data_IF_874143640241
#
_entry.id   IF_874143640241
#
_cell.length_a   1.000
_cell.length_b   1.000
_cell.length_c   1.000
_cell.angle_alpha   90.00
_cell.angle_beta   90.00
_cell.angle_gamma   90.00
#
_symmetry.space_group_name_H-M   'P 1'
#
loop_
_entity.id
_entity.type
_entity.pdbx_description
1 polymer ?
#
# COMPACT_ATOMS: atom_id res chain seq x y z
N UNK A 1 16.26 19.26 -19.04
CA UNK A 1 15.90 19.82 -20.71
C UNK A 1 14.50 19.18 -20.69
N UNK A 2 13.49 20.73 -20.98
CA UNK A 2 12.13 19.91 -21.67
C UNK A 2 11.75 19.00 -22.59
N UNK A 3 11.08 18.10 -22.16
CA UNK A 3 10.94 17.08 -23.46
C UNK A 3 9.73 17.49 -24.35
N UNK A 4 9.68 17.71 -25.50
CA UNK A 4 8.14 18.19 -26.12
C UNK A 4 7.31 16.53 -26.12
N UNK A 5 6.15 16.82 -26.25
CA UNK A 5 5.41 15.53 -25.90
C UNK A 5 5.73 14.78 -27.91
N UNK A 6 5.88 15.62 -28.31
CA UNK A 6 6.00 15.39 -30.03
C UNK A 6 7.39 14.40 -30.04
N UNK A 7 8.15 14.52 -28.86
CA UNK A 7 9.53 13.80 -29.08
C UNK A 7 8.96 12.29 -28.22
N UNK A 8 8.53 12.08 -26.95
CA UNK A 8 7.74 10.97 -26.68
C UNK A 8 7.08 10.25 -27.81
N UNK A 9 5.99 10.90 -28.38
CA UNK A 9 4.86 10.07 -29.34
C UNK A 9 5.85 9.34 -30.80
N UNK A 10 7.26 10.24 -30.62
CA UNK A 10 7.93 9.41 -32.02
C UNK A 10 8.42 8.24 -31.57
N UNK A 11 8.58 7.66 -30.47
CA UNK A 11 8.51 6.82 -29.78
C UNK A 11 7.86 5.84 -29.58
N UNK A 12 6.80 6.34 -28.80
CA UNK A 12 5.78 5.15 -27.83
C UNK A 12 4.61 4.84 -29.08
N UNK A 13 4.75 5.74 -30.05
CA UNK A 13 3.27 5.74 -30.99
C UNK A 13 3.80 4.88 -32.02
N UNK A 14 5.25 4.59 -32.21
CA UNK A 14 5.44 3.65 -33.29
C UNK A 14 4.80 1.85 -33.15
N UNK A 15 4.64 1.36 -34.41
CA UNK A 15 3.68 -0.24 -34.48
C UNK A 15 5.09 -0.79 -33.60
N UNK A 16 6.55 -0.88 -34.07
CA UNK A 16 7.48 -1.39 -33.66
C UNK A 16 7.48 -1.16 -31.38
N UNK A 17 7.14 -0.15 -31.06
CA UNK A 17 6.63 -0.05 -30.15
C UNK A 17 5.94 -1.09 -29.27
N UNK A 18 4.69 -0.69 -29.83
CA UNK A 18 3.47 -1.33 -29.08
C UNK A 18 3.32 -2.64 -29.14
N UNK A 19 4.13 -3.69 -30.39
CA UNK A 19 4.00 -4.42 -30.42
C UNK A 19 4.81 -5.29 -29.50
N UNK A 20 5.94 -4.71 -29.46
CA UNK A 20 7.47 -5.27 -28.24
C UNK A 20 6.74 -4.83 -26.96
N UNK A 21 5.64 -4.03 -26.63
CA UNK A 21 4.99 -3.67 -25.28
C UNK A 21 4.27 -4.71 -25.05
N UNK A 22 3.05 -4.97 -26.30
CA UNK A 22 2.66 -6.07 -26.32
C UNK A 22 3.06 -7.56 -25.77
N UNK A 23 4.47 -7.82 -26.63
CA UNK A 23 5.28 -9.15 -26.43
C UNK A 23 5.78 -8.99 -24.93
N UNK A 24 6.15 -8.27 -24.29
CA UNK A 24 6.89 -7.84 -23.03
C UNK A 24 5.74 -8.22 -22.10
N UNK A 25 4.52 -7.69 -21.77
CA UNK A 25 3.37 -7.52 -20.87
C UNK A 25 3.00 -9.12 -20.85
N UNK A 26 2.77 -10.23 -22.26
CA UNK A 26 2.23 -11.11 -22.64
C UNK A 26 4.02 -12.45 -21.94
N UNK A 27 4.61 -11.72 -21.77
CA UNK A 27 5.82 -12.65 -21.13
C UNK A 27 6.27 -12.80 -20.11
N UNK A 28 5.84 -11.53 -19.17
CA UNK A 28 6.32 -11.10 -18.06
C UNK A 28 5.04 -11.04 -17.28
N UNK A 29 4.10 -11.53 -17.55
CA UNK A 29 2.42 -11.39 -16.87
C UNK A 29 2.61 -9.98 -15.94
N UNK A 30 2.59 -8.65 -17.02
CA UNK A 30 2.79 -7.29 -17.06
C UNK A 30 1.26 -7.00 -17.52
N UNK A 31 -0.27 -6.79 -16.94
CA UNK A 31 -1.10 -6.36 -17.41
C UNK A 31 -1.07 -5.20 -17.23
N UNK A 32 -1.66 -4.18 -18.81
CA UNK A 32 -1.02 -3.28 -19.33
C UNK A 32 -2.67 -2.65 -19.82
N UNK A 33 -2.93 -1.61 -19.40
CA UNK A 33 -4.17 -0.78 -19.49
C UNK A 33 -4.14 0.30 -20.62
N UNK A 34 -5.40 0.18 -21.80
CA UNK A 34 -4.61 0.85 -23.07
C UNK A 34 -5.55 1.99 -23.86
N UNK A 35 -5.23 3.05 -23.20
CA UNK A 35 -4.80 4.34 -24.48
C UNK A 35 -3.86 5.11 -23.92
N UNK A 36 -2.59 5.46 -25.24
CA UNK A 36 -1.74 6.47 -24.60
C UNK A 36 -2.35 7.96 -24.14
N UNK A 37 -2.94 8.42 -23.33
CA UNK A 37 -3.52 9.68 -23.16
C UNK A 37 -2.72 10.75 -22.87
N UNK A 38 -3.22 12.31 -23.18
CA UNK A 38 -2.53 13.10 -22.86
C UNK A 38 -1.91 13.65 -21.58
N UNK A 39 -2.53 12.91 -20.53
CA UNK A 39 -2.09 12.92 -19.07
C UNK A 39 -0.82 12.24 -19.30
N UNK A 40 -0.80 11.14 -19.44
CA UNK A 40 0.42 10.15 -19.56
C UNK A 40 1.72 10.65 -20.06
N UNK A 41 1.81 11.22 -21.37
CA UNK A 41 2.70 11.49 -21.82
C UNK A 41 3.42 13.05 -21.25
N UNK A 42 2.15 13.78 -20.11
CA UNK A 42 2.98 14.80 -19.38
C UNK A 42 3.65 14.11 -18.26
N UNK A 43 2.96 13.06 -17.64
CA UNK A 43 3.85 12.47 -16.67
C UNK A 43 4.97 11.80 -16.98
N UNK A 44 5.44 11.30 -18.32
CA UNK A 44 6.98 11.25 -18.88
C UNK A 44 7.37 12.03 -18.33
N UNK A 45 6.88 13.67 -19.68
CA UNK A 45 8.20 14.30 -19.83
C UNK A 45 8.57 15.55 -18.40
N UNK A 46 7.28 15.76 -16.99
CA UNK A 46 7.23 15.75 -16.49
C UNK A 46 9.21 14.85 -15.27
N UNK A 47 8.72 13.43 -15.36
CA UNK A 47 9.60 12.72 -14.99
C UNK A 47 10.98 12.93 -15.29
N UNK A 48 11.31 13.08 -17.28
CA UNK A 48 12.78 13.26 -17.61
C UNK A 48 12.98 14.69 -17.39
N UNK A 49 12.65 15.46 -17.20
CA UNK A 49 12.51 17.32 -16.39
C UNK A 49 13.35 16.63 -15.31
N UNK A 50 12.77 15.97 -14.58
CA UNK A 50 13.14 16.10 -12.81
C UNK A 50 14.23 14.94 -12.82
N UNK A 51 14.56 13.96 -13.69
CA UNK A 51 15.39 12.97 -13.76
C UNK A 51 16.73 13.44 -14.31
N UNK A 52 16.55 14.62 -14.89
CA UNK A 52 17.99 15.18 -15.95
C UNK A 52 18.11 14.18 -16.92
N UNK A 53 17.03 13.11 -17.34
CA UNK A 53 17.28 12.20 -18.55
C UNK A 53 16.48 12.40 -19.59
N UNK A 54 17.46 12.02 -20.59
CA UNK A 54 16.54 12.29 -22.03
C UNK A 54 15.45 11.19 -22.58
N UNK A 55 14.36 11.29 -23.34
CA UNK A 55 14.09 9.99 -23.50
C UNK A 55 14.16 9.21 -24.69
N UNK A 56 15.26 9.46 -25.38
CA UNK A 56 16.42 8.76 -26.17
C UNK A 56 17.34 8.09 -25.13
N UNK A 57 17.84 8.30 -24.47
CA UNK A 57 18.98 7.38 -23.25
C UNK A 57 17.90 6.55 -22.95
N UNK A 58 16.43 7.08 -22.09
CA UNK A 58 15.70 6.30 -21.59
C UNK A 58 15.47 5.04 -22.51
N UNK A 59 14.90 5.16 -23.67
CA UNK A 59 14.42 4.32 -24.75
C UNK A 59 15.42 3.55 -25.00
N UNK A 60 17.01 3.90 -25.51
CA UNK A 60 17.99 3.13 -25.36
C UNK A 60 18.41 2.14 -24.44
N UNK A 61 18.31 2.63 -23.14
CA UNK A 61 18.42 1.88 -22.47
C UNK A 61 17.41 0.70 -22.13
N UNK A 62 16.14 0.81 -22.41
CA UNK A 62 15.04 0.04 -22.25
C UNK A 62 15.39 -1.10 -23.14
N UNK A 63 15.64 -0.23 -24.47
CA UNK A 63 15.67 -1.63 -25.55
C UNK A 63 17.04 -2.58 -24.99
N UNK A 64 17.87 -2.65 -24.82
CA UNK A 64 19.25 -2.87 -24.29
C UNK A 64 19.35 -3.62 -22.95
N UNK A 65 17.72 -3.06 -22.22
CA UNK A 65 17.62 -4.06 -20.87
C UNK A 65 16.42 -4.77 -20.75
N UNK A 66 15.63 -5.03 -21.71
CA UNK A 66 14.02 -4.98 -21.69
C UNK A 66 14.04 -6.23 -20.44
N UNK A 67 14.85 -7.51 -20.71
CA UNK A 67 14.85 -8.70 -19.36
C UNK A 67 14.93 -7.86 -17.94
N UNK A 68 15.68 -7.28 -17.76
CA UNK A 68 15.92 -6.40 -16.01
C UNK A 68 14.81 -5.88 -16.03
N UNK A 69 14.14 -4.90 -17.09
CA UNK A 69 12.75 -3.58 -16.61
C UNK A 69 11.97 -4.32 -16.26
N UNK A 70 11.25 -5.69 -16.71
CA UNK A 70 10.43 -6.43 -16.94
C UNK A 70 10.35 -7.26 -15.34
N UNK A 71 11.79 -7.77 -14.87
CA UNK A 71 11.88 -8.22 -14.32
C UNK A 71 12.14 -7.52 -12.51
N UNK A 72 12.47 -6.21 -12.37
CA UNK A 72 11.95 -4.72 -11.57
C UNK A 72 10.63 -4.65 -11.66
N UNK A 73 10.18 -4.83 -12.30
CA UNK A 73 8.64 -3.93 -12.66
C UNK A 73 7.85 -5.62 -11.79
N UNK A 74 8.11 -6.52 -11.74
CA UNK A 74 7.82 -7.39 -11.13
C UNK A 74 8.37 -7.63 -9.59
N UNK A 75 9.86 -7.42 -9.40
CA UNK A 75 9.87 -6.91 -8.15
C UNK A 75 9.44 -6.37 -7.37
N UNK A 76 8.79 -4.88 -8.37
CA UNK A 76 8.70 -3.73 -7.24
C UNK A 76 7.05 -3.72 -7.66
N UNK A 77 6.62 -3.99 -8.48
CA UNK A 77 4.84 -4.35 -7.94
C UNK A 77 4.43 -5.45 -7.51
N UNK A 78 4.77 -6.78 -7.61
CA UNK A 78 4.63 -7.85 -7.42
C UNK A 78 4.22 -8.18 -8.41
N UNK A 79 3.11 -9.63 -8.42
CA UNK A 79 2.59 -10.22 -9.47
C UNK A 79 1.37 -10.44 -9.31
N UNK A 80 0.56 -9.41 -10.30
CA UNK A 80 -0.79 -8.97 -9.46
C UNK A 80 -1.57 -10.27 -10.09
N UNK A 81 -1.27 -11.32 -10.86
CA UNK A 81 -1.97 -12.74 -11.69
C UNK A 81 -1.94 -13.67 -10.34
N UNK A 82 -1.03 -13.61 -9.39
CA UNK A 82 -1.19 -14.60 -8.27
C UNK A 82 -2.24 -14.51 -7.35
N UNK A 83 -2.98 -13.42 -7.10
CA UNK A 83 -3.99 -12.68 -6.70
C UNK A 83 -5.24 -13.30 -6.66
N UNK A 84 -6.27 -14.26 -6.16
CA UNK A 84 -7.37 -14.36 -6.71
C UNK A 84 -8.40 -13.06 -6.22
N UNK A 85 -9.27 -12.50 -7.01
CA UNK A 85 -10.26 -11.91 -6.70
C UNK A 85 -9.66 -10.23 -6.82
N UNK A 86 -8.30 -9.89 -7.47
CA UNK A 86 -7.95 -8.20 -7.51
C UNK A 86 -8.01 -8.03 -8.95
N UNK A 87 -8.97 -7.38 -9.56
CA UNK A 87 -8.65 -6.79 -10.58
C UNK A 87 -8.28 -5.57 -10.88
N UNK A 88 -6.93 -5.65 -10.89
CA UNK A 88 -5.96 -4.71 -11.00
C UNK A 88 -6.59 -3.78 -12.16
N UNK A 89 -6.38 -2.47 -11.87
CA UNK A 89 -6.50 -1.23 -13.16
C UNK A 89 -5.04 -1.10 -13.67
N UNK A 90 -4.54 -2.28 -15.05
CA UNK A 90 -3.42 -2.31 -16.01
C UNK A 90 -2.76 -0.92 -15.49
N UNK A 91 -1.14 -1.61 -15.86
CA UNK A 91 -0.37 -0.54 -15.94
C UNK A 91 -0.48 0.67 -16.97
N UNK A 92 0.11 1.92 -16.64
CA UNK A 92 0.16 2.74 -18.13
C UNK A 92 1.04 2.00 -18.99
N UNK A 93 0.84 2.24 -20.74
CA UNK A 93 1.89 1.88 -21.69
C UNK A 93 3.41 2.40 -21.33
N UNK A 94 3.28 3.05 -20.69
CA UNK A 94 4.46 4.23 -19.86
C UNK A 94 4.81 3.46 -18.66
N UNK A 95 4.86 2.78 -18.09
CA UNK A 95 5.66 1.54 -16.91
C UNK A 95 6.65 0.88 -17.39
N UNK A 96 7.38 0.41 -18.85
CA UNK A 96 8.66 0.42 -19.08
C UNK A 96 9.32 1.69 -19.07
N UNK A 97 8.83 2.33 -19.46
CA UNK A 97 9.93 3.81 -19.56
C UNK A 97 10.58 4.04 -18.57
N UNK A 98 9.35 4.21 -17.74
CA UNK A 98 9.34 4.98 -16.33
C UNK A 98 10.24 3.77 -14.98
N UNK A 99 9.97 3.08 -15.59
CA UNK A 99 11.01 1.73 -14.72
C UNK A 99 12.49 1.47 -15.28
N UNK A 100 12.90 1.62 -16.47
CA UNK A 100 14.00 1.79 -17.01
C UNK A 100 14.64 2.85 -16.62
N UNK A 101 14.16 3.98 -17.23
CA UNK A 101 14.55 5.46 -16.04
C UNK A 101 14.94 5.23 -14.53
N UNK A 102 14.18 4.68 -13.63
CA UNK A 102 14.32 4.14 -12.44
C UNK A 102 15.33 3.75 -11.92
N UNK A 103 15.36 2.78 -13.16
CA UNK A 103 16.84 1.25 -12.75
C UNK A 103 18.28 2.48 -13.36
N UNK A 104 18.11 3.24 -14.42
CA UNK A 104 19.07 4.36 -14.67
C UNK A 104 19.83 5.35 -13.11
N UNK A 105 18.26 6.10 -13.20
CA UNK A 105 18.90 6.89 -11.68
C UNK A 105 19.45 5.54 -10.72
N UNK A 106 19.04 4.29 -10.49
CA UNK A 106 20.09 4.04 -9.27
C UNK A 106 21.32 3.45 -9.55
N UNK A 107 21.42 3.22 -11.13
CA UNK A 107 22.32 3.03 -10.99
C UNK A 107 23.78 4.09 -11.37
N UNK A 108 23.33 5.08 -11.79
CA UNK A 108 24.11 6.60 -11.22
C UNK A 108 24.13 7.00 -10.09
N UNK A 109 23.39 6.46 -8.96
CA UNK A 109 23.31 6.81 -7.84
C UNK A 109 22.20 8.15 -7.47
N UNK A 110 21.47 8.43 -8.61
CA UNK A 110 20.79 9.57 -8.35
C UNK A 110 19.18 9.46 -7.88
N UNK A 111 18.56 8.22 -8.01
CA UNK A 111 17.52 8.12 -7.25
C UNK A 111 16.69 8.78 -6.82
N UNK A 112 17.14 8.88 -5.46
CA UNK A 112 17.03 9.71 -4.21
C UNK A 112 16.72 11.42 -4.09
N UNK A 113 17.73 11.78 -4.95
CA UNK A 113 17.22 13.32 -5.47
C UNK A 113 16.42 13.24 -6.34
N UNK A 114 15.98 12.47 -7.10
CA UNK A 114 14.98 12.62 -8.25
C UNK A 114 13.88 12.20 -7.38
N UNK A 115 13.72 10.97 -6.61
CA UNK A 115 12.27 11.02 -5.70
C UNK A 115 11.82 12.32 -4.89
N UNK A 116 13.40 13.08 -4.46
CA UNK A 116 13.10 14.13 -3.33
C UNK A 116 12.61 15.47 -4.30
N UNK A 117 13.27 15.83 -5.48
CA UNK A 117 12.42 16.34 -6.79
C UNK A 117 11.09 16.14 -6.95
N UNK A 118 10.83 15.25 -6.90
CA UNK A 118 8.70 14.34 -6.99
C UNK A 118 8.42 15.04 -5.74
N UNK A 119 8.93 15.37 -4.67
CA UNK A 119 8.34 14.97 -3.38
C UNK A 119 7.63 14.43 -2.82
N UNK A 120 8.37 13.14 -3.29
CA UNK A 120 7.65 11.80 -3.16
C UNK A 120 7.71 11.81 -1.33
N UNK A 121 6.46 11.61 -0.74
CA UNK A 121 6.74 11.15 0.70
C UNK A 121 7.51 9.73 0.76
N UNK A 122 8.28 10.28 2.74
CA UNK A 122 9.45 8.75 2.84
C UNK A 122 10.59 8.67 1.43
N UNK A 123 11.36 9.69 0.72
CA UNK A 123 11.69 9.26 -0.01
C UNK A 123 12.93 8.47 0.18
N UNK A 124 13.38 8.56 0.83
CA UNK A 124 14.84 7.30 1.50
C UNK A 124 14.03 6.24 1.49
N UNK A 125 12.49 5.87 2.09
CA UNK A 125 12.46 4.41 2.03
C UNK A 125 12.04 4.27 0.90
N UNK A 126 11.74 5.00 0.00
CA UNK A 126 11.14 4.87 -1.44
C UNK A 126 12.34 4.01 -2.18
N UNK A 127 13.76 5.14 -1.84
CA UNK A 127 14.27 4.78 -2.57
C UNK A 127 15.18 3.52 -2.62
N UNK A 128 15.21 3.04 -1.16
CA UNK A 128 15.91 1.59 -0.71
C UNK A 128 14.81 0.79 -1.34
N UNK A 129 13.58 0.58 -1.29
CA UNK A 129 12.65 -0.62 -1.69
C UNK A 129 12.99 -0.63 -3.25
N UNK A 130 13.21 0.54 -3.87
CA UNK A 130 13.23 0.30 -5.48
C UNK A 130 15.09 -0.15 -5.97
N UNK A 131 15.80 0.21 -4.77
CA UNK A 131 17.09 -0.34 -4.61
C UNK A 131 17.51 -1.72 -4.56
N UNK A 132 16.42 -1.96 -3.41
CA UNK A 132 16.50 -3.54 -2.96
C UNK A 132 16.08 -4.69 -4.54
N UNK A 133 14.26 -3.50 -5.10
CA UNK A 133 13.61 -4.70 -6.28
C UNK A 133 15.09 -4.72 -7.08
N UNK A 134 15.75 -3.44 -7.44
CA UNK A 134 16.64 -3.39 -8.88
C UNK A 134 17.92 -4.77 -8.78
N UNK A 135 18.20 -4.86 -7.36
CA UNK A 135 19.01 -5.51 -7.35
C UNK A 135 18.82 -7.31 -6.84
N UNK A 136 17.32 -7.40 -6.63
CA UNK A 136 16.80 -8.65 -6.50
C UNK A 136 16.48 -9.07 -8.51
N UNK A 137 15.93 -8.35 -9.16
CA UNK A 137 15.98 -8.10 -10.71
C UNK A 137 17.05 -8.37 -11.15
N UNK A 138 18.46 -7.70 -11.03
CA UNK A 138 19.66 -7.74 -11.54
C UNK A 138 20.03 -9.12 -11.44
N UNK A 139 20.13 -9.85 -10.21
CA UNK A 139 20.74 -11.14 -9.83
C UNK A 139 19.99 -12.07 -10.27
N UNK A 140 18.91 -12.28 -10.56
CA UNK A 140 17.78 -12.80 -11.66
C UNK A 140 18.30 -12.62 -13.02
N UNK A 141 18.17 -11.72 -13.53
CA UNK A 141 18.63 -11.60 -15.07
C UNK A 141 20.05 -12.22 -15.23
N UNK A 142 20.96 -12.17 -14.14
CA UNK A 142 22.03 -12.49 -14.69
C UNK A 142 22.28 -13.92 -14.35
N UNK A 143 21.39 -14.93 -13.62
CA UNK A 143 21.05 -16.06 -13.15
C UNK A 143 22.24 -16.09 -11.59
N UNK A 144 22.14 -15.09 -11.06
CA UNK A 144 23.21 -15.02 -9.73
C UNK A 144 22.50 -15.28 -8.46
N UNK A 145 22.84 -15.48 -7.81
CA UNK A 145 22.41 -15.63 -6.32
C UNK A 145 21.73 -13.95 -5.72
N UNK A 146 20.65 -13.65 -5.15
CA UNK A 146 20.03 -12.66 -4.85
C UNK A 146 21.02 -12.29 -3.82
N UNK A 147 22.06 -11.08 -3.43
CA UNK A 147 22.91 -10.62 -1.85
C UNK A 147 22.11 -10.77 -0.81
N UNK A 148 22.25 -11.17 0.21
CA UNK A 148 21.64 -11.20 1.45
C UNK A 148 21.09 -10.35 1.96
N UNK A 149 21.42 -8.90 2.13
CA UNK A 149 20.94 -7.65 2.30
C UNK A 149 19.95 -7.45 1.64
N UNK A 150 19.56 -7.46 0.17
CA UNK A 150 18.32 -8.03 -1.13
C UNK A 150 17.39 -8.71 -0.71
N UNK A 151 17.84 -9.99 -0.56
CA UNK A 151 17.03 -11.01 -0.25
C UNK A 151 15.59 -10.75 0.66
N UNK A 152 14.51 -10.87 0.00
CA UNK A 152 13.19 -10.81 0.58
C UNK A 152 13.45 -11.60 2.12
N UNK A 153 13.58 -10.96 2.98
CA UNK A 153 12.95 -11.79 4.38
C UNK A 153 11.91 -12.56 4.19
N UNK A 154 12.12 -14.19 4.16
CA UNK A 154 10.92 -15.19 4.57
C UNK A 154 9.96 -14.28 5.00
N UNK A 155 8.74 -13.57 4.17
CA UNK A 155 7.72 -13.48 4.72
C UNK A 155 7.08 -14.76 5.63
N UNK A 156 7.11 -14.97 6.53
CA UNK A 156 6.99 -16.12 7.31
C UNK A 156 5.44 -16.63 7.00
N UNK A 157 5.64 -17.37 5.73
CA UNK A 157 4.06 -18.13 5.36
C UNK A 157 4.08 -18.62 7.11
N UNK A 158 3.22 -18.47 7.59
CA UNK A 158 2.63 -18.30 8.31
C UNK A 158 1.16 -18.83 7.90
N UNK A 159 1.33 -20.23 8.14
CA UNK A 159 -0.05 -21.22 7.32
C UNK A 159 -0.70 -20.56 8.60
N UNK A 160 -1.43 -19.61 7.13
CA UNK A 160 -3.12 -19.30 7.84
C UNK A 160 -3.69 -20.77 8.28
N UNK A 161 -3.69 -21.25 9.24
CA UNK A 161 -4.77 -22.19 9.84
C UNK A 161 -5.84 -21.62 8.95
N UNK A 162 -6.33 -22.38 7.87
CA UNK A 162 -7.77 -21.86 7.53
C UNK A 162 -8.70 -22.60 9.02
N UNK A 163 -8.50 -21.90 9.69
CA UNK A 163 -9.55 -22.33 10.95
C UNK A 163 -9.80 -20.94 11.96
N UNK A 164 -10.07 -20.07 11.27
CA UNK A 164 -10.83 -18.82 11.53
C UNK A 164 -11.86 -19.07 11.60
N UNK A 165 -12.87 -19.31 12.67
CA UNK A 165 -14.35 -19.88 12.60
C UNK A 165 -15.04 -18.72 11.64
N UNK A 166 -16.13 -19.11 11.16
CA UNK A 166 -16.69 -18.21 10.58
C UNK A 166 -17.33 -16.92 10.91
N UNK A 167 -17.11 -15.27 10.40
CA UNK A 167 -17.74 -14.44 10.87
C UNK A 167 -19.19 -14.60 11.22
N UNK A 168 -20.04 -14.64 12.57
CA UNK A 168 -20.78 -15.02 12.80
C UNK A 168 -21.65 -13.62 13.58
N UNK A 169 -22.57 -13.02 12.77
CA UNK A 169 -22.79 -11.13 13.05
C UNK A 169 -23.83 -11.68 14.34
N UNK A 170 -24.23 -10.71 15.16
CA UNK A 170 -24.77 -10.67 16.48
C UNK A 170 -26.43 -10.55 15.90
N UNK A 171 -27.34 -10.18 16.70
CA UNK A 171 -28.61 -9.71 16.16
C UNK A 171 -28.60 -8.34 15.64
N UNK A 172 -29.49 -7.87 14.75
CA UNK A 172 -29.50 -6.83 13.67
C UNK A 172 -30.45 -5.97 15.01
N UNK A 173 -29.78 -5.05 15.11
CA UNK A 173 -31.09 -3.70 15.70
C UNK A 173 -30.94 -2.86 14.96
N UNK A 174 -32.34 -2.10 15.05
CA UNK A 174 -32.73 -1.19 13.94
C UNK A 174 -32.37 0.05 15.04
N UNK A 175 -31.68 1.34 14.38
CA UNK A 175 -31.37 2.19 15.44
C UNK A 175 -33.36 3.10 15.28
N UNK A 176 -32.61 4.80 15.74
CA UNK A 176 -33.95 5.88 15.53
C UNK A 176 -33.88 6.41 13.90
N UNK A 177 -32.94 6.05 13.13
CA UNK A 177 -33.13 6.72 11.81
C UNK A 177 -33.27 5.47 11.29
N UNK A 178 -34.02 5.82 9.80
CA UNK A 178 -34.34 4.97 9.16
C UNK A 178 -33.11 4.36 7.90
N UNK A 179 -33.30 2.81 7.66
CA UNK A 179 -32.03 2.54 6.78
C UNK A 179 -30.82 2.01 8.19
N UNK A 180 -30.53 2.64 9.00
CA UNK A 180 -29.58 2.20 10.15
C UNK A 180 -29.72 1.14 11.10
N UNK A 181 -28.82 0.20 11.29
CA UNK A 181 -28.28 -0.59 11.89
C UNK A 181 -27.57 -0.98 12.33
N UNK A 182 -27.79 -1.65 13.83
CA UNK A 182 -26.48 -2.03 14.55
C UNK A 182 -26.17 -3.70 14.70
N UNK A 183 -25.22 -4.42 14.86
CA UNK A 183 -25.06 -5.78 15.37
C UNK A 183 -23.37 -5.41 15.81
N UNK A 184 -23.30 -6.94 16.11
CA UNK A 184 -21.87 -6.99 16.70
C UNK A 184 -21.26 -8.24 16.34
N UNK A 185 -20.28 -8.09 15.89
CA UNK A 185 -19.34 -9.58 15.51
C UNK A 185 -18.11 -9.73 16.61
N UNK A 186 -17.35 -10.65 17.00
CA UNK A 186 -15.89 -10.85 17.63
C UNK A 186 -14.95 -10.62 16.10
N UNK A 187 -14.17 -9.67 16.39
CA UNK A 187 -12.89 -9.23 15.43
C UNK A 187 -11.77 -9.30 16.35
N UNK A 188 -10.80 -9.86 15.37
CA UNK A 188 -9.45 -9.77 16.45
C UNK A 188 -9.69 -10.50 17.70
N UNK A 189 -10.43 -11.51 17.78
CA UNK A 189 -10.28 -11.74 19.65
C UNK A 189 -11.30 -10.75 20.49
N UNK A 190 -12.02 -9.63 20.05
CA UNK A 190 -12.63 -8.57 20.44
C UNK A 190 -14.12 -8.90 20.21
N UNK A 191 -15.09 -8.66 21.42
CA UNK A 191 -16.66 -8.13 20.59
C UNK A 191 -16.65 -6.78 20.46
N UNK A 192 -16.60 -6.48 18.65
CA UNK A 192 -17.33 -5.22 18.10
C UNK A 192 -18.34 -5.06 17.57
N UNK A 193 -18.99 -3.61 17.90
CA UNK A 193 -19.95 -2.98 17.27
C UNK A 193 -19.98 -2.74 16.15
N UNK A 194 -21.10 -3.05 15.27
CA UNK A 194 -20.75 -2.84 13.55
C UNK A 194 -22.29 -2.22 13.36
N UNK A 195 -22.11 -0.55 12.52
CA UNK A 195 -23.00 0.30 12.26
C UNK A 195 -23.03 -0.08 10.77
N UNK A 196 -24.47 0.14 10.54
CA UNK A 196 -24.58 -0.13 8.91
C UNK A 196 -25.11 0.48 8.75
N UNK A 197 -25.62 1.46 7.59
CA UNK A 197 -26.22 2.63 6.94
C UNK A 197 -26.65 2.10 5.77
N UNK A 198 -28.06 1.90 5.34
CA UNK A 198 -28.50 1.53 4.04
C UNK A 198 -28.99 0.06 4.18
N UNK A 199 -29.28 -0.52 3.05
CA UNK A 199 -30.22 -1.43 3.39
C UNK A 199 -29.65 -2.56 3.26
N UNK A 200 -30.10 -3.23 4.73
CA UNK A 200 -29.17 -4.59 5.10
C UNK A 200 -29.33 -5.95 5.25
N UNK A 201 -30.25 -6.14 3.68
CA UNK A 201 -30.94 -7.58 3.14
C UNK A 201 -29.30 -8.47 3.15
N UNK A 202 -28.03 -7.64 2.09
CA UNK A 202 -26.83 -7.76 2.06
C UNK A 202 -26.14 -8.51 3.37
N UNK A 203 -26.75 -9.40 4.43
CA UNK A 203 -26.37 -9.75 5.77
C UNK A 203 -24.63 -10.93 5.18
N UNK A 204 -24.99 -11.01 4.00
CA UNK A 204 -23.65 -12.51 3.60
C UNK A 204 -22.70 -11.75 3.01
N UNK A 205 -22.80 -10.19 2.24
CA UNK A 205 -21.82 -9.43 2.13
C UNK A 205 -21.24 -8.66 3.00
N UNK A 206 -22.07 -7.89 3.99
CA UNK A 206 -21.05 -7.80 5.56
C UNK A 206 -20.28 -9.01 6.11
N UNK A 207 -20.60 -10.54 6.37
CA UNK A 207 -20.08 -11.62 6.83
C UNK A 207 -19.29 -11.54 5.90
N UNK A 208 -18.93 -11.75 4.73
CA UNK A 208 -17.75 -12.01 4.00
C UNK A 208 -16.49 -10.70 4.30
N UNK A 209 -17.15 -9.47 4.27
CA UNK A 209 -15.93 -8.16 4.18
C UNK A 209 -15.67 -8.00 5.73
N UNK A 210 -16.35 -8.55 6.69
CA UNK A 210 -15.41 -8.63 8.24
C UNK A 210 -15.22 -9.20 8.22
N UNK A 211 -14.83 -11.12 7.61
CA UNK A 211 -14.14 -11.96 7.40
C UNK A 211 -13.11 -11.71 7.22
N UNK A 212 -12.92 -10.65 5.78
CA UNK A 212 -11.94 -10.41 5.26
C UNK A 212 -10.99 -9.60 6.24
N UNK A 213 -11.70 -8.59 7.06
CA UNK A 213 -11.24 -7.58 8.13
C UNK A 213 -10.49 -8.59 8.65
N UNK A 214 -10.93 -9.72 9.37
CA UNK A 214 -10.50 -11.13 10.47
C UNK A 214 -8.96 -11.77 9.53
N UNK A 215 -9.01 -11.52 8.43
CA UNK A 215 -7.80 -12.22 7.83
C UNK A 215 -6.94 -11.47 7.23
N UNK A 216 -7.03 -10.31 7.55
CA UNK A 216 -6.03 -9.30 6.91
C UNK A 216 -5.53 -8.13 7.72
N UNK A 217 -5.93 -8.92 9.17
CA UNK A 217 -5.45 -8.15 10.75
C UNK A 217 -4.15 -7.36 10.58
N UNK A 218 -2.70 -8.13 10.07
CA UNK A 218 -1.62 -7.71 9.91
C UNK A 218 -1.27 -6.66 8.52
N UNK A 219 -2.14 -6.84 7.41
CA UNK A 219 -1.73 -5.80 6.58
C UNK A 219 -2.95 -4.64 6.62
N UNK A 220 -4.01 -4.35 7.29
CA UNK A 220 -4.28 -3.38 8.30
C UNK A 220 -3.77 -2.58 9.18
N UNK A 221 -3.10 -3.42 10.06
CA UNK A 221 -2.55 -2.59 11.16
C UNK A 221 -1.02 -2.18 10.57
N UNK A 222 -0.25 -3.09 9.74
CA UNK A 222 1.23 -2.49 8.93
C UNK A 222 0.84 -0.82 8.21
N UNK A 223 -0.73 -0.92 7.41
CA UNK A 223 -1.04 0.10 6.81
C UNK A 223 -0.95 1.31 7.48
N UNK A 224 -1.66 1.35 8.96
CA UNK A 224 -2.23 2.14 9.82
C UNK A 224 -1.21 2.56 10.16
N UNK A 225 -0.40 2.12 11.14
CA UNK A 225 1.18 2.46 11.29
C UNK A 225 2.11 3.33 10.55
N UNK A 226 2.20 2.47 9.52
CA UNK A 226 2.83 3.05 8.45
C UNK A 226 2.83 4.81 7.79
N UNK A 227 1.48 4.84 7.61
CA UNK A 227 0.65 6.23 7.41
C UNK A 227 1.70 7.09 7.55
N UNK A 228 1.93 7.46 8.87
CA UNK A 228 2.92 8.64 9.13
C UNK A 228 4.17 8.42 10.32
N UNK A 229 4.33 7.11 10.42
CA UNK A 229 6.22 6.16 11.39
C UNK A 229 5.52 6.72 12.56
N UNK A 230 4.61 6.58 12.83
CA UNK A 230 3.95 6.57 14.21
C UNK A 230 4.72 6.02 15.37
N UNK A 231 5.19 4.34 15.21
CA UNK A 231 6.09 4.17 16.13
C UNK A 231 7.78 5.02 16.55
N UNK A 232 7.90 5.92 15.58
CA UNK A 232 9.13 6.47 15.73
C UNK A 232 8.84 7.75 16.14
N UNK A 233 7.68 8.40 15.76
CA UNK A 233 7.38 9.42 16.35
C UNK A 233 6.89 9.43 17.94
N UNK A 234 5.73 8.61 18.09
CA UNK A 234 5.63 8.44 19.41
C UNK A 234 7.17 8.14 20.18
N UNK A 235 7.57 7.73 20.17
CA UNK A 235 8.83 6.82 20.76
C UNK A 235 9.92 8.21 20.79
N UNK A 236 10.02 8.96 19.83
CA UNK A 236 10.51 10.24 20.05
C UNK A 236 9.87 11.45 21.26
N UNK A 237 8.63 11.03 21.16
CA UNK A 237 8.15 12.07 22.76
C UNK A 237 7.97 11.30 23.88
N UNK A 238 8.09 10.08 23.84
CA UNK A 238 8.32 9.45 25.17
C UNK A 238 9.59 9.30 25.48
N UNK A 239 10.51 8.99 24.58
CA UNK A 239 12.19 9.76 24.85
C UNK A 239 12.46 10.60 25.68
N UNK A 240 11.79 11.87 24.96
CA UNK A 240 11.51 13.02 25.34
C UNK A 240 11.60 13.37 26.90
N UNK A 241 9.98 13.04 27.07
CA UNK A 241 9.50 12.89 28.20
C UNK A 241 9.88 12.41 29.84
N UNK A 242 10.54 11.05 29.09
CA UNK A 242 11.24 10.27 30.23
C UNK A 242 12.99 10.73 30.46
N UNK A 243 12.91 11.12 30.00
CA UNK A 243 14.45 12.03 30.07
C UNK A 243 14.08 13.14 31.19
N UNK A 244 13.22 14.25 31.05
CA UNK A 244 13.23 15.02 31.23
C UNK A 244 12.33 14.64 32.85
N UNK A 245 11.72 13.88 32.58
CA UNK A 245 10.78 13.74 34.04
C UNK A 245 10.81 12.38 34.48
N UNK A 246 11.40 11.78 34.48
CA UNK A 246 12.04 10.00 34.76
C UNK A 246 10.80 8.78 34.29
N UNK A 247 9.87 9.71 33.44
CA UNK A 247 8.73 9.26 32.73
C UNK A 247 7.85 9.75 32.19
N UNK A 248 6.75 9.15 31.29
CA UNK A 248 5.92 9.15 29.91
C UNK A 248 4.54 8.89 30.72
N UNK A 249 3.96 10.08 30.71
CA UNK A 249 2.18 9.85 31.52
C UNK A 249 1.63 9.62 29.82
N UNK A 250 0.38 8.83 30.12
CA UNK A 250 -0.29 8.35 28.42
C UNK A 250 -1.53 8.85 28.67
N UNK A 251 -2.27 9.25 27.73
CA UNK A 251 -3.89 9.81 29.08
C UNK A 251 -4.71 8.98 28.94
N UNK A 252 -4.89 7.66 29.45
CA UNK A 252 -4.99 7.01 30.60
C UNK A 252 -4.41 6.62 31.00
N UNK A 253 -3.30 7.47 32.13
CA UNK A 253 -2.82 7.50 33.08
C UNK A 253 -1.30 6.39 32.93
N UNK A 254 -1.41 5.42 31.98
CA UNK A 254 -0.50 4.65 32.28
C UNK A 254 0.83 5.03 32.05
N UNK A 255 1.86 5.14 32.52
CA UNK A 255 3.11 4.91 32.71
C UNK A 255 4.15 4.72 32.36
N UNK A 256 5.18 5.02 31.35
CA UNK A 256 6.18 4.59 30.43
C UNK A 256 7.79 5.36 30.95
N UNK A 257 8.60 4.05 31.54
CA UNK A 257 10.05 4.28 31.76
C UNK A 257 10.51 3.97 30.81
N UNK A 258 10.41 3.63 29.59
CA UNK A 258 11.12 3.28 28.61
C UNK A 258 9.89 3.34 26.68
N UNK A 259 10.73 3.60 26.01
CA UNK A 259 10.09 3.66 24.85
C UNK A 259 9.45 2.28 24.19
N UNK A 260 8.08 1.99 23.64
CA UNK A 260 7.69 1.11 23.48
C UNK A 260 8.18 0.57 21.99
N UNK A 261 8.23 -0.86 22.46
CA UNK A 261 8.62 -1.96 20.65
C UNK A 261 7.04 -1.85 20.02
N UNK A 262 7.52 -2.35 18.23
CA UNK A 262 7.10 -2.48 17.38
C UNK A 262 5.43 -3.66 17.87
N UNK A 263 6.03 -4.72 18.73
CA UNK A 263 5.11 -5.56 18.89
C UNK A 263 4.38 -5.47 20.25
N UNK A 264 4.60 -4.53 21.13
CA UNK A 264 3.65 -3.92 21.83
C UNK A 264 2.94 -2.93 21.54
N UNK A 265 3.08 -2.36 20.41
CA UNK A 265 2.42 -1.49 20.00
C UNK A 265 1.06 -2.10 18.93
N UNK A 266 1.39 -3.43 18.47
CA UNK A 266 0.98 -4.33 17.13
C UNK A 266 -0.36 -4.87 18.48
N UNK A 267 0.63 -5.87 19.58
CA UNK A 267 -0.52 -6.20 20.63
C UNK A 267 -1.61 -5.18 20.98
N UNK A 268 -1.47 -4.14 21.73
CA UNK A 268 -2.44 -3.10 21.82
C UNK A 268 -3.05 -2.91 21.22
N UNK A 269 -3.06 -2.67 20.18
CA UNK A 269 -4.14 -2.30 18.97
C UNK A 269 -5.47 -3.27 18.98
N UNK A 270 -6.49 -2.49 18.92
CA UNK A 270 -7.93 -3.49 18.49
C UNK A 270 -8.86 -2.88 17.95
N UNK A 271 -10.22 -3.17 17.50
CA UNK A 271 -10.83 -2.56 16.92
C UNK A 271 -11.87 -1.87 18.22
N UNK A 272 -12.52 -0.98 17.76
CA UNK A 272 -13.58 -0.43 18.82
C UNK A 272 -15.37 -0.29 18.10
N UNK A 273 -14.88 0.05 16.47
CA UNK A 273 -16.17 -0.12 16.11
C UNK A 273 -15.62 -0.11 14.65
N UNK A 274 -16.93 -0.59 14.04
CA UNK A 274 -16.73 -0.55 12.05
C UNK A 274 -18.08 0.15 11.66
N UNK A 275 -18.03 0.67 11.07
CA UNK A 275 -19.07 1.31 10.24
C UNK A 275 -19.14 1.01 8.53
N UNK A 276 -19.85 1.02 8.04
CA UNK A 276 -20.67 -0.04 6.72
C UNK A 276 -21.52 1.07 6.05
N UNK A 277 -21.10 1.41 4.91
CA UNK A 277 -22.09 2.36 3.79
C UNK A 277 -22.38 1.12 2.97
N UNK A 278 -23.84 0.89 2.74
CA UNK A 278 -24.30 0.52 1.49
C UNK A 278 -25.15 1.24 0.42
N UNK A 279 -25.19 0.79 -0.30
CA UNK A 279 -25.26 1.46 -1.52
C UNK A 279 -25.99 0.96 -2.84
N UNK A 280 -27.28 0.64 -2.73
CA UNK A 280 -27.96 -0.64 -3.89
C UNK A 280 -27.71 -1.75 -3.52
N UNK A 281 -27.63 -1.90 -2.18
CA UNK A 281 -27.26 -3.70 -1.17
C UNK A 281 -25.88 -3.99 -1.77
N UNK A 282 -24.97 -3.32 -2.19
CA UNK A 282 -23.51 -2.94 -2.10
C UNK A 282 -22.55 -2.04 -1.19
N UNK A 283 -21.44 -3.21 -0.40
CA UNK A 283 -20.60 -2.45 0.47
C UNK A 283 -19.59 -1.33 -0.56
N UNK A 284 -20.13 0.10 -0.34
CA UNK A 284 -19.14 1.22 -0.95
C UNK A 284 -18.41 1.42 -0.03
N UNK A 285 -18.42 1.37 1.13
CA UNK A 285 -17.28 2.05 2.36
C UNK A 285 -16.99 1.48 3.33
N UNK A 286 -16.52 0.83 4.65
CA UNK A 286 -16.48 0.92 5.44
C UNK A 286 -15.28 1.19 6.31
N UNK A 287 -15.28 2.05 7.51
CA UNK A 287 -15.01 2.67 8.51
C UNK A 287 -14.45 1.20 9.38
N UNK A 288 -12.89 1.54 9.32
CA UNK A 288 -12.47 0.61 11.16
C UNK A 288 -11.97 1.32 11.48
N UNK A 289 -12.51 1.63 13.17
CA UNK A 289 -12.07 2.42 14.31
C UNK A 289 -10.77 1.66 14.99
N UNK A 290 -9.71 2.11 14.69
CA UNK A 290 -8.51 1.53 15.32
C UNK A 290 -8.29 2.61 17.07
N UNK A 291 -8.11 1.57 18.36
CA UNK A 291 -7.66 2.11 19.16
C UNK A 291 -6.46 1.25 19.94
N UNK A 292 -6.11 1.70 21.21
CA UNK A 292 -4.79 0.66 21.43
C UNK A 292 -5.46 0.60 23.08
N UNK A 293 -4.82 -0.19 23.80
CA UNK A 293 -4.89 -0.07 25.18
C UNK A 293 -3.36 -0.70 25.68
N UNK A 294 -2.28 -0.06 26.10
CA UNK A 294 -2.68 1.15 26.93
C UNK A 294 -2.70 1.93 25.32
N UNK A 295 -3.12 3.45 25.77
CA UNK A 295 -3.78 4.46 25.00
C UNK A 295 -2.61 4.85 24.72
N UNK A 296 -1.64 4.59 23.23
CA UNK A 296 -0.75 5.17 22.65
C UNK A 296 -1.11 5.72 21.54
N UNK A 297 -2.56 6.23 21.32
CA UNK A 297 -3.15 7.11 20.46
C UNK A 297 -3.48 8.14 20.83
N UNK A 298 -3.04 8.67 22.48
CA UNK A 298 -3.41 9.44 22.67
C UNK A 298 -4.96 10.38 23.51
N UNK A 299 -5.86 9.23 23.30
CA UNK A 299 -7.31 9.67 23.20
C UNK A 299 -8.08 9.86 21.82
N UNK A 300 -7.39 9.30 20.88
CA UNK A 300 -7.58 9.17 19.70
C UNK A 300 -7.64 7.87 19.26
N UNK A 301 -8.92 7.66 17.65
CA UNK A 301 -9.24 6.73 17.33
C UNK A 301 -8.47 6.52 16.10
N UNK A 302 -8.07 5.59 15.47
CA UNK A 302 -7.15 6.01 14.70
C UNK A 302 -8.69 5.12 13.31
N UNK A 303 -8.54 6.10 12.34
CA UNK A 303 -9.61 5.75 11.34
C UNK A 303 -9.11 4.99 9.84
N UNK A 304 -9.16 3.54 9.45
CA UNK A 304 -9.01 3.03 8.03
C UNK A 304 -9.85 2.82 7.41
N UNK A 305 -10.23 3.29 6.21
CA UNK A 305 -11.25 3.44 5.26
C UNK A 305 -10.64 2.35 4.36
N UNK A 306 -11.70 1.42 3.94
CA UNK A 306 -12.15 0.24 2.70
C UNK A 306 -12.75 0.93 2.08
N UNK A 307 -13.00 0.63 0.82
CA UNK A 307 -13.34 1.15 0.05
C UNK A 307 -14.34 -0.26 -0.43
N UNK A 308 -15.09 -0.34 -1.38
CA UNK A 308 -15.77 -1.44 -2.06
C UNK A 308 -14.97 -2.53 -2.84
N UNK A 309 -13.64 -1.95 -2.94
CA UNK A 309 -12.49 -2.81 -3.92
C UNK A 309 -11.55 -3.15 -2.98
N UNK A 310 -11.74 -3.40 -1.64
CA UNK A 310 -10.49 -3.35 -0.72
C UNK A 310 -9.30 -2.39 -0.41
N UNK A 311 -9.54 -1.67 -1.35
CA UNK A 311 -8.05 -0.32 -0.81
C UNK A 311 -8.65 0.27 0.29
N UNK A 312 -7.50 0.04 1.08
CA UNK A 312 -7.25 0.77 2.13
C UNK A 312 -6.73 2.49 1.83
N UNK A 313 -7.67 2.94 2.78
CA UNK A 313 -7.34 4.60 2.93
C UNK A 313 -7.14 5.25 4.49
N UNK A 314 -6.24 6.07 5.09
CA UNK A 314 -5.88 6.71 6.22
C UNK A 314 -7.36 7.60 6.35
N UNK A 315 -8.49 7.65 7.10
CA UNK A 315 -9.40 8.07 7.15
C UNK A 315 -9.10 9.55 8.42
N UNK A 316 -8.11 9.31 9.15
CA UNK A 316 -7.06 10.26 10.23
C UNK A 316 -7.35 10.14 11.68
N UNK A 317 -6.68 10.18 12.72
CA UNK A 317 -7.08 10.66 14.08
C UNK A 317 -7.83 11.47 14.20
N UNK A 318 -9.12 10.57 14.67
CA UNK A 318 -10.59 11.05 15.39
C UNK A 318 -10.50 11.42 16.95
N UNK A 319 -10.48 12.50 18.00
CA UNK A 319 -11.11 12.19 19.38
C UNK A 319 -10.77 13.17 19.55
#
# INVERSE_FOLDING_TARGET
MSISIQDLKKVVETTEYQELIKRLSQKYHIDIYNKMELQLYNIISERCKLSNLSIDEIYRFFLENQMLVCLYINEKFGKPEEEKDVTYLGFPQTIFLTSAMEILLIEQNNLLDYLKKQRVEAPTKCAKEDIASYQRALATSKNEPIPEAFQKKPMKKKVISSVGNKITLGKFIPTDCDDEYQTTATIWGKETEINIIGNYDSKKAISNRLQWIEDNREMILTFALEAEDFLSHFNDWATTEIKKKGKAILYDNTILTTPITEEELIKSIYIEGISVLLEEGTIESIDINLVTSPDYFGGHTLVIEINNKKKLSFGGMQG
#
